data_IF_557099470272
#
_entry.id   IF_557099470272
#
_cell.length_a   1.000
_cell.length_b   1.000
_cell.length_c   1.000
_cell.angle_alpha   90.00
_cell.angle_beta   90.00
_cell.angle_gamma   90.00
#
_symmetry.space_group_name_H-M   'P 1'
#
loop_
_entity.id
_entity.type
_entity.pdbx_description
1 polymer ?
#
# COMPACT_ATOMS: atom_id res chain seq x y z
N UNK A 1 22.99 7.20 -14.78
CA UNK A 1 23.52 7.53 -13.40
C UNK A 1 22.65 8.33 -12.51
N UNK A 2 21.42 7.82 -11.22
CA UNK A 2 21.22 8.79 -10.68
C UNK A 2 21.65 9.95 -9.57
N UNK A 3 22.75 9.90 -9.96
CA UNK A 3 24.04 10.68 -8.84
C UNK A 3 24.02 10.88 -7.65
N UNK A 4 23.04 9.84 -6.88
CA UNK A 4 23.35 9.46 -5.56
C UNK A 4 23.94 8.80 -4.98
N UNK A 5 25.27 8.70 -4.65
CA UNK A 5 26.83 8.18 -4.33
C UNK A 5 26.61 8.10 -2.69
N UNK A 6 26.17 8.62 -2.18
CA UNK A 6 26.01 9.77 -0.89
C UNK A 6 25.09 8.35 -0.16
N UNK A 7 24.49 7.76 -1.12
CA UNK A 7 23.19 6.32 -0.25
C UNK A 7 24.54 5.63 0.21
N UNK A 8 25.06 4.97 -0.47
CA UNK A 8 26.02 4.16 0.62
C UNK A 8 26.82 3.73 1.66
N UNK A 9 26.70 5.45 2.36
CA UNK A 9 26.56 5.51 3.97
C UNK A 9 25.26 5.35 4.73
N UNK A 10 24.64 5.51 3.85
CA UNK A 10 22.78 4.83 4.74
C UNK A 10 23.04 3.02 5.09
N UNK A 11 22.61 3.16 6.34
CA UNK A 11 22.66 1.93 7.22
C UNK A 11 22.23 1.09 6.38
N UNK A 12 21.13 0.69 5.93
CA UNK A 12 20.74 -0.71 5.41
C UNK A 12 21.46 -0.60 3.28
N UNK A 13 21.67 0.23 2.96
CA UNK A 13 22.98 -0.06 2.02
C UNK A 13 24.53 -0.13 2.49
N UNK A 14 24.77 0.02 2.70
CA UNK A 14 26.26 -0.11 3.56
C UNK A 14 26.42 -1.73 3.96
N UNK A 15 25.08 -2.22 4.70
CA UNK A 15 24.99 -3.45 5.06
C UNK A 15 24.86 -4.46 3.99
N UNK A 16 23.78 -4.02 2.71
CA UNK A 16 23.95 -4.82 1.62
C UNK A 16 25.14 -4.65 0.75
N UNK A 17 25.91 -3.60 0.48
CA UNK A 17 26.93 -3.87 -0.21
C UNK A 17 28.10 -4.41 0.64
N UNK A 18 28.29 -4.71 1.74
CA UNK A 18 29.20 -5.19 2.39
C UNK A 18 28.81 -6.60 2.91
N UNK A 19 27.70 -6.94 1.99
CA UNK A 19 27.15 -8.26 2.36
C UNK A 19 26.52 -9.13 3.22
N UNK A 20 26.04 -7.94 4.15
CA UNK A 20 25.74 -8.58 5.57
C UNK A 20 24.19 -9.27 5.93
N UNK A 21 23.58 -8.40 4.54
CA UNK A 21 22.38 -9.09 4.25
C UNK A 21 22.01 -10.06 3.65
N UNK A 22 21.23 -11.14 4.14
CA UNK A 22 21.16 -12.19 3.44
C UNK A 22 20.16 -11.75 2.12
N UNK A 23 20.60 -12.89 1.26
CA UNK A 23 19.39 -12.85 -0.14
C UNK A 23 18.26 -12.89 0.52
N UNK A 24 17.16 -12.37 -0.09
CA UNK A 24 16.10 -13.00 0.00
C UNK A 24 14.96 -12.70 -0.82
N UNK A 25 13.69 -13.10 -0.87
CA UNK A 25 12.42 -13.04 -1.69
C UNK A 25 11.21 -12.29 -1.04
N UNK A 26 11.03 -11.69 -1.04
CA UNK A 26 10.15 -10.63 -0.80
C UNK A 26 8.44 -10.28 -1.29
N UNK A 27 7.60 -9.33 -0.62
CA UNK A 27 6.63 -9.30 -1.45
C UNK A 27 5.98 -8.53 -0.28
N UNK A 28 4.37 -8.09 -0.71
CA UNK A 28 3.13 -7.84 0.12
C UNK A 28 2.28 -8.12 -0.25
N UNK A 29 0.89 -8.13 0.29
CA UNK A 29 -0.40 -8.19 -0.41
C UNK A 29 -1.12 -7.27 0.61
N UNK A 30 -1.66 -6.91 -0.34
CA UNK A 30 -2.73 -5.70 0.05
C UNK A 30 -3.99 -6.74 0.87
N UNK A 31 -3.96 -6.22 2.41
CA UNK A 31 -5.52 -6.86 3.53
C UNK A 31 -6.25 -6.38 2.52
N UNK A 32 -6.75 -4.89 2.19
CA UNK A 32 -7.78 -4.53 2.19
C UNK A 32 -8.67 -4.66 0.51
N UNK A 33 -7.39 -4.63 -0.33
CA UNK A 33 -7.73 -5.17 -1.72
C UNK A 33 -8.28 -7.03 -1.86
N UNK A 34 -8.05 -7.45 -0.92
CA UNK A 34 -7.96 -9.16 -0.51
C UNK A 34 -9.50 -9.30 -0.37
N UNK A 35 -9.76 -8.36 0.92
CA UNK A 35 -10.79 -8.21 1.42
C UNK A 35 -11.83 -8.20 0.66
N UNK A 36 -11.68 -6.72 -0.19
CA UNK A 36 -12.28 -6.06 -1.06
C UNK A 36 -13.24 -6.83 -1.85
N UNK A 37 -11.87 -7.82 -2.83
CA UNK A 37 -12.53 -8.69 -3.49
C UNK A 37 -12.62 -10.35 -3.44
N UNK A 38 -12.57 -10.80 -2.03
CA UNK A 38 -13.01 -12.16 -1.49
C UNK A 38 -14.42 -11.53 -1.21
N UNK A 39 -15.14 -10.72 -0.45
CA UNK A 39 -16.54 -10.19 0.17
C UNK A 39 -17.34 -9.54 -1.53
N UNK A 40 -16.53 -9.54 -2.40
CA UNK A 40 -16.83 -8.84 -3.36
C UNK A 40 -17.63 -7.40 -3.21
N UNK A 41 -16.95 -6.57 -2.25
CA UNK A 41 -17.39 -5.21 -2.40
C UNK A 41 -16.88 -4.18 -3.68
N UNK A 42 -17.95 -3.26 -3.98
CA UNK A 42 -17.22 -2.52 -4.47
C UNK A 42 -16.48 -0.97 -4.72
N UNK A 43 -16.43 -1.08 -3.49
CA UNK A 43 -15.16 0.20 -3.42
C UNK A 43 -14.09 -0.50 -1.86
N UNK A 44 -13.34 0.05 -2.18
CA UNK A 44 -11.87 -0.16 -0.62
C UNK A 44 -12.73 -0.20 0.88
N UNK A 45 -13.06 1.39 0.66
CA UNK A 45 -14.15 2.23 1.90
C UNK A 45 -14.61 1.24 2.49
N UNK A 46 -15.84 0.14 1.90
CA UNK A 46 -16.28 -0.40 2.49
C UNK A 46 -15.90 -1.27 3.33
N UNK A 47 -14.41 -1.77 3.29
CA UNK A 47 -13.34 -2.82 4.16
C UNK A 47 -12.31 -2.11 5.26
N UNK A 48 -12.07 -0.68 4.62
CA UNK A 48 -11.01 0.10 5.11
C UNK A 48 -11.82 1.64 5.53
N UNK A 49 -11.30 1.71 7.25
CA UNK A 49 -12.35 3.22 7.28
C UNK A 49 -10.48 4.43 6.99
N UNK A 50 -10.79 5.18 6.14
CA UNK A 50 -10.13 6.04 5.29
C UNK A 50 -10.83 7.52 4.95
N UNK A 51 -10.20 8.41 4.93
CA UNK A 51 -10.67 9.27 4.22
C UNK A 51 -10.94 9.97 2.58
N UNK A 52 -12.20 10.40 2.15
CA UNK A 52 -12.23 10.11 0.91
C UNK A 52 -12.93 11.90 0.50
N UNK A 53 -13.05 12.03 -0.82
CA UNK A 53 -13.43 13.38 -1.27
C UNK A 53 -14.69 13.38 -0.87
N UNK A 54 -15.35 14.54 -0.60
CA UNK A 54 -16.80 14.81 -0.84
C UNK A 54 -17.82 14.08 -1.42
N UNK A 55 -17.06 14.40 -3.15
CA UNK A 55 -17.48 13.63 -4.30
C UNK A 55 -17.94 12.20 -3.97
N UNK A 56 -16.52 11.57 -3.52
CA UNK A 56 -16.86 10.13 -3.15
C UNK A 56 -17.91 9.65 -2.27
N UNK A 57 -17.72 10.04 -1.21
CA UNK A 57 -18.73 10.01 -0.67
C UNK A 57 -19.81 10.22 -1.02
N UNK A 58 -20.33 11.23 -1.31
CA UNK A 58 -21.92 11.27 -1.83
C UNK A 58 -22.01 10.44 -3.35
N UNK A 59 -21.13 10.31 -4.09
CA UNK A 59 -21.36 8.57 -5.18
C UNK A 59 -21.28 7.82 -4.44
N UNK A 60 -20.98 7.21 -3.52
CA UNK A 60 -21.15 5.87 -2.68
C UNK A 60 -22.52 5.81 -2.41
N UNK A 61 -22.79 6.86 -1.41
CA UNK A 61 -23.99 6.69 -0.66
C UNK A 61 -25.40 6.90 -1.96
N UNK A 62 -25.15 7.26 -3.17
CA UNK A 62 -26.10 7.44 -4.43
C UNK A 62 -26.06 5.79 -4.88
N UNK A 63 -24.92 5.71 -4.78
CA UNK A 63 -24.71 3.83 -5.26
C UNK A 63 -25.49 2.73 -4.19
N UNK A 64 -25.47 3.21 -2.97
CA UNK A 64 -25.88 2.25 -1.62
C UNK A 64 -25.11 1.45 -1.39
N UNK A 65 -23.69 1.83 -1.16
CA UNK A 65 -22.07 1.53 -0.97
C UNK A 65 -22.21 1.99 0.36
N UNK A 66 -22.09 1.63 1.24
CA UNK A 66 -21.79 1.65 2.81
C UNK A 66 -20.14 2.06 3.06
N UNK A 67 -19.40 3.13 3.26
CA UNK A 67 -18.43 3.22 3.31
C UNK A 67 -18.18 3.07 5.11
N UNK A 68 -16.91 2.33 5.59
CA UNK A 68 -16.63 2.47 6.83
C UNK A 68 -16.01 3.97 7.87
#
# INVERSE_FOLDING_TARGET
LAGCEERKDLPFHRELLNGDLPCTIGGGIGQSRICMYLLNKAHIGEVQASVWPEEMLEACERANITLL
#
